data_IF_952029358484
#
_entry.id   IF_952029358484
#
_cell.length_a   1.000
_cell.length_b   1.000
_cell.length_c   1.000
_cell.angle_alpha   90.00
_cell.angle_beta   90.00
_cell.angle_gamma   90.00
#
_symmetry.space_group_name_H-M   'P 1'
#
loop_
_entity.id
_entity.type
_entity.pdbx_description
1 polymer ?
#
# COMPACT_ATOMS: atom_id res chain seq x y z
N UNK A 1 5.26 22.32 14.00
CA UNK A 1 4.27 21.20 14.09
C UNK A 1 4.79 19.86 12.94
N UNK A 2 5.51 18.62 13.36
CA UNK A 2 5.71 17.63 12.34
C UNK A 2 4.54 17.50 11.58
N UNK A 3 4.20 17.47 10.81
CA UNK A 3 3.44 17.15 9.71
C UNK A 3 3.14 15.49 10.09
N UNK A 4 2.49 15.08 9.88
CA UNK A 4 1.98 13.87 10.02
C UNK A 4 1.69 13.08 8.92
N UNK A 5 2.51 12.93 7.96
CA UNK A 5 2.43 11.58 7.23
C UNK A 5 1.16 10.45 6.82
N UNK A 6 -0.08 10.40 6.08
CA UNK A 6 -0.63 9.14 5.92
C UNK A 6 -0.08 8.63 4.50
N UNK A 7 0.14 7.43 5.25
CA UNK A 7 0.53 6.23 3.71
C UNK A 7 -0.30 5.31 3.71
N UNK A 8 -1.20 4.80 2.34
CA UNK A 8 -1.58 3.75 2.02
C UNK A 8 -0.74 2.66 1.44
N UNK A 9 -0.07 1.27 2.26
CA UNK A 9 0.56 0.33 1.75
C UNK A 9 -0.48 -0.72 1.07
N UNK A 10 -0.12 -1.36 0.21
CA UNK A 10 -1.08 -2.04 -0.46
C UNK A 10 0.42 -3.53 -0.06
N UNK A 11 -0.15 -5.12 -0.30
CA UNK A 11 0.28 -6.41 -0.41
C UNK A 11 0.13 -7.19 0.23
N UNK A 12 0.36 -8.58 -0.24
CA UNK A 12 0.26 -9.78 0.51
C UNK A 12 0.33 -9.94 1.82
N UNK A 13 -0.34 -10.55 2.49
CA UNK A 13 -0.16 -11.03 4.40
C UNK A 13 -1.10 -12.07 4.70
N UNK A 14 0.10 -12.64 5.38
CA UNK A 14 -0.71 -13.93 5.87
C UNK A 14 -2.06 -14.39 6.36
N UNK A 15 -2.72 -13.17 6.99
CA UNK A 15 -3.81 -13.40 7.27
C UNK A 15 -4.83 -13.06 6.51
N UNK A 16 -4.52 -13.29 5.10
CA UNK A 16 -5.46 -13.34 3.94
C UNK A 16 -6.74 -13.40 3.80
N UNK A 17 -7.20 -11.81 4.23
CA UNK A 17 -8.67 -11.61 2.91
C UNK A 17 -9.02 -9.85 2.87
N UNK A 18 -9.50 -9.36 1.43
CA UNK A 18 -9.38 -8.28 1.54
C UNK A 18 -10.58 -7.61 2.54
N UNK A 19 -10.67 -7.02 3.38
CA UNK A 19 -11.08 -6.42 4.66
C UNK A 19 -11.44 -4.92 5.18
N UNK A 20 -11.07 -3.98 4.10
CA UNK A 20 -10.80 -2.69 4.03
C UNK A 20 -9.17 -2.11 4.45
N UNK A 21 -8.79 -0.91 4.41
CA UNK A 21 -7.55 -0.28 4.91
C UNK A 21 -7.54 -0.30 6.36
N UNK A 22 -6.50 -1.59 7.16
CA UNK A 22 -6.47 -1.34 8.26
C UNK A 22 -5.41 -0.17 9.13
N UNK A 23 -5.93 0.57 10.03
CA UNK A 23 -5.14 1.86 10.47
C UNK A 23 -4.10 0.71 11.58
N UNK A 24 -2.59 0.92 11.04
CA UNK A 24 -1.65 0.29 11.84
C UNK A 24 -0.89 1.37 12.59
N UNK A 25 -0.79 1.54 14.16
CA UNK A 25 -0.32 2.91 14.27
C UNK A 25 1.15 2.51 14.90
N UNK A 26 1.20 1.42 15.44
CA UNK A 26 2.90 0.54 16.00
C UNK A 26 2.99 -0.84 15.34
N UNK A 27 4.09 -1.51 15.25
CA UNK A 27 4.63 -2.66 14.92
C UNK A 27 3.95 -3.63 15.46
N UNK A 28 3.37 -3.74 16.64
CA UNK A 28 2.48 -4.74 17.69
C UNK A 28 1.34 -5.00 16.60
N UNK A 29 0.40 -3.91 16.19
CA UNK A 29 -0.92 -3.96 15.84
C UNK A 29 -0.31 -4.77 13.98
N UNK A 30 0.33 -4.34 13.73
CA UNK A 30 0.93 -4.42 12.27
C UNK A 30 1.17 -5.93 12.39
N UNK A 31 2.05 -6.76 13.19
CA UNK A 31 2.25 -8.06 12.75
C UNK A 31 0.73 -8.47 13.55
N UNK A 32 -0.08 -8.34 14.60
CA UNK A 32 -1.36 -8.84 14.59
C UNK A 32 -2.29 -8.76 14.15
N UNK A 33 -2.10 -7.59 13.01
CA UNK A 33 -3.43 -7.45 11.79
C UNK A 33 -2.97 -8.39 10.56
N UNK A 34 -1.57 -8.11 10.40
CA UNK A 34 -0.85 -8.95 9.11
C UNK A 34 -0.76 -10.46 9.11
N UNK A 35 -0.14 -10.33 10.10
CA UNK A 35 1.05 -11.79 10.63
C UNK A 35 2.36 -11.59 9.99
N UNK A 36 2.70 -12.91 9.19
CA UNK A 36 4.04 -12.85 8.82
C UNK A 36 4.12 -12.22 7.63
N UNK A 37 5.09 -11.73 6.67
CA UNK A 37 5.19 -11.39 5.57
C UNK A 37 5.55 -12.50 4.82
N UNK A 38 4.30 -12.90 3.75
CA UNK A 38 4.80 -13.60 2.43
C UNK A 38 6.54 -13.56 1.74
N UNK A 39 7.46 -14.52 1.83
CA UNK A 39 9.03 -14.29 1.48
C UNK A 39 9.64 -13.24 0.13
N UNK A 40 7.90 -13.13 -0.32
CA UNK A 40 8.43 -12.23 -1.80
C UNK A 40 7.28 -11.01 -1.63
N UNK A 41 6.71 -10.35 -0.33
CA UNK A 41 6.00 -9.54 0.01
C UNK A 41 6.72 -8.33 0.50
N UNK A 42 7.16 -6.98 -0.50
CA UNK A 42 7.93 -6.23 -0.14
C UNK A 42 6.56 -5.43 0.45
N UNK A 43 5.21 -5.10 0.65
CA UNK A 43 4.55 -4.26 1.35
C UNK A 43 5.10 -4.09 2.59
N UNK A 44 4.95 -4.86 3.51
CA UNK A 44 5.14 -5.21 4.68
C UNK A 44 6.65 -4.88 5.48
N UNK A 45 7.55 -4.48 4.68
CA UNK A 45 8.73 -3.94 5.01
C UNK A 45 8.48 -2.56 4.51
N UNK A 46 7.93 -2.36 3.95
CA UNK A 46 7.63 -0.59 3.93
C UNK A 46 6.67 -0.02 4.53
N UNK A 47 5.74 -0.56 5.25
CA UNK A 47 5.18 -0.53 6.08
C UNK A 47 5.69 -0.41 7.70
N UNK A 48 6.61 -1.60 8.05
CA UNK A 48 7.23 -1.07 9.28
C UNK A 48 8.23 0.17 9.24
N UNK A 49 8.94 0.37 7.66
CA UNK A 49 9.59 1.52 7.43
C UNK A 49 8.92 2.67 7.99
N UNK A 50 7.68 2.65 7.63
CA UNK A 50 7.17 4.09 7.82
C UNK A 50 6.72 4.31 8.86
N UNK A 51 6.38 2.84 9.55
CA UNK A 51 6.24 3.08 11.22
C UNK A 51 6.68 3.42 11.75
N UNK A 52 8.54 3.67 11.74
CA UNK A 52 9.80 4.09 12.43
C UNK A 52 10.15 5.09 12.28
N UNK A 53 9.69 5.72 10.92
CA UNK A 53 9.86 7.13 10.63
C UNK A 53 9.00 7.95 11.07
N UNK A 54 7.66 7.18 12.22
CA UNK A 54 6.43 8.01 12.78
C UNK A 54 5.47 8.03 11.72
N UNK A 55 5.13 8.24 10.89
CA UNK A 55 4.19 7.87 9.80
C UNK A 55 3.06 7.22 10.44
N UNK A 56 1.93 7.27 9.64
CA UNK A 56 0.14 6.41 9.81
C UNK A 56 0.53 5.74 8.73
N UNK A 57 0.39 4.37 8.71
CA UNK A 57 -0.09 3.64 7.80
C UNK A 57 -1.13 2.88 7.63
N UNK A 58 -2.17 2.70 6.54
CA UNK A 58 -3.41 2.38 6.66
C UNK A 58 -2.61 1.36 5.97
N UNK A 59 -2.91 -0.12 6.16
CA UNK A 59 -2.23 -1.10 5.02
C UNK A 59 -3.67 -2.08 4.46
N UNK A 60 -3.65 -2.39 3.00
CA UNK A 60 -4.52 -2.53 2.32
C UNK A 60 -4.03 -4.13 1.89
N UNK A 61 -4.98 -5.49 2.79
CA UNK A 61 -4.34 -6.64 2.51
C UNK A 61 -4.57 -7.30 1.25
N UNK A 62 -3.68 -7.78 0.15
CA UNK A 62 -4.30 -8.27 -0.75
C UNK A 62 -3.76 -9.92 -0.74
N UNK A 63 -4.53 -11.06 -1.35
CA UNK A 63 -4.34 -12.59 -0.76
C UNK A 63 -3.47 -12.95 -0.96
N UNK A 64 -3.15 -13.92 -0.08
CA UNK A 64 -2.25 -15.11 -0.37
C UNK A 64 -1.96 -16.01 -1.60
N UNK A 65 -2.21 -15.18 -2.50
CA UNK A 65 -0.93 -16.39 -3.55
C UNK A 65 0.21 -15.13 -4.32
N UNK A 66 0.43 -14.70 -4.08
CA UNK A 66 1.58 -13.48 -4.68
C UNK A 66 1.28 -12.21 -5.00
N UNK A 67 -0.38 -12.00 -5.47
CA UNK A 67 -0.78 -11.37 -6.25
C UNK A 67 -2.41 -11.69 -6.64
N UNK A 68 -3.02 -10.44 -6.48
CA UNK A 68 -4.50 -10.44 -6.92
C UNK A 68 -5.17 -8.81 -7.36
N UNK A 69 -5.15 -8.96 -8.80
CA UNK A 69 -5.05 -7.63 -9.65
C UNK A 69 -6.45 -6.80 -8.90
N UNK A 70 -8.02 -7.63 -8.99
CA UNK A 70 -9.52 -7.53 -8.45
C UNK A 70 -9.07 -6.68 -6.91
N UNK A 71 -7.77 -7.52 -6.01
CA UNK A 71 -8.01 -6.36 -4.61
C UNK A 71 -7.28 -5.29 -4.61
N UNK A 72 -6.37 -5.38 -5.53
CA UNK A 72 -5.83 -4.41 -5.48
C UNK A 72 -6.94 -3.02 -6.03
N UNK A 73 -7.84 -3.21 -7.01
CA UNK A 73 -8.71 -2.10 -7.83
C UNK A 73 -10.01 -2.34 -6.53
N UNK A 74 -10.27 -3.64 -5.78
CA UNK A 74 -10.96 -3.32 -4.56
C UNK A 74 -10.43 -2.26 -3.83
N UNK A 75 -9.73 -2.32 -3.23
CA UNK A 75 -8.97 -1.32 -1.92
C UNK A 75 -9.03 0.00 -3.01
N UNK A 76 -8.60 0.34 -3.91
CA UNK A 76 -8.37 1.57 -4.84
C UNK A 76 -9.87 2.41 -4.69
N UNK A 77 -10.90 1.24 -4.88
CA UNK A 77 -12.20 1.91 -4.88
C UNK A 77 -12.63 1.89 -3.30
N UNK A 78 -12.31 1.35 -2.42
CA UNK A 78 -12.61 1.97 -1.36
C UNK A 78 -12.07 2.82 -0.67
N UNK A 79 -10.67 3.15 -1.27
CA UNK A 79 -10.07 4.74 -0.94
C UNK A 79 -10.70 5.60 -1.77
N UNK A 80 -11.22 5.81 -2.82
CA UNK A 80 -11.98 6.64 -3.35
C UNK A 80 -13.49 6.48 -3.04
N UNK A 81 -14.14 5.54 -2.06
CA UNK A 81 -15.23 5.88 -1.45
C UNK A 81 -14.62 6.80 0.09
N UNK A 82 -13.72 6.73 0.62
CA UNK A 82 -13.16 7.30 1.83
C UNK A 82 -12.70 8.20 2.10
N UNK A 83 -13.01 9.05 3.14
CA UNK A 83 -12.16 10.46 3.37
C UNK A 83 -10.75 10.75 3.33
N UNK A 84 -10.21 9.25 3.04
CA UNK A 84 -8.84 9.47 3.32
C UNK A 84 -7.66 9.73 2.21
N UNK A 85 -8.56 9.45 0.61
CA UNK A 85 -7.53 10.38 -0.18
C UNK A 85 -7.20 11.60 0.00
N UNK A 86 -7.53 12.47 0.38
CA UNK A 86 -6.99 14.17 0.60
C UNK A 86 -6.26 14.25 1.61
N UNK A 87 -5.54 13.26 2.37
CA UNK A 87 -5.36 13.65 3.40
C UNK A 87 -3.83 12.47 3.72
N UNK A 88 -3.82 11.48 1.97
CA UNK A 88 -2.53 11.01 1.89
C UNK A 88 -1.65 11.56 1.53
N UNK A 89 -0.47 11.06 2.00
CA UNK A 89 0.69 11.76 1.58
C UNK A 89 1.12 11.03 0.43
N UNK A 90 1.17 9.30 0.31
CA UNK A 90 1.32 8.53 -0.52
C UNK A 90 0.71 7.40 -0.49
N UNK A 91 0.63 6.72 -1.79
CA UNK A 91 0.08 5.32 -2.25
C UNK A 91 1.23 4.15 -2.70
N UNK A 92 2.01 3.19 -1.54
CA UNK A 92 2.47 2.51 -1.48
C UNK A 92 2.04 0.85 -2.48
N UNK A 93 2.85 0.52 -3.63
CA UNK A 93 2.18 -0.41 -4.46
C UNK A 93 4.09 -1.39 -4.20
N UNK A 94 4.42 -1.59 -3.73
CA UNK A 94 6.04 -2.47 -3.94
C UNK A 94 5.52 -3.62 -4.24
N UNK A 95 6.79 -3.96 -4.88
CA UNK A 95 6.55 -5.56 -5.82
C UNK A 95 4.95 -5.81 -6.65
N UNK A 96 4.89 -4.78 -7.47
CA UNK A 96 4.15 -4.63 -8.60
C UNK A 96 4.41 -3.91 -9.51
N UNK A 97 4.27 -5.52 -10.76
CA UNK A 97 5.01 -5.05 -11.92
C UNK A 97 4.19 -4.52 -13.24
N UNK A 98 2.80 -4.28 -12.30
CA UNK A 98 1.78 -4.87 -13.18
C UNK A 98 1.32 -2.77 -14.09
N UNK A 99 1.39 -2.64 -14.95
CA UNK A 99 1.52 -0.90 -15.26
C UNK A 99 0.35 -0.64 -15.17
N UNK A 100 -1.16 -1.46 -15.24
CA UNK A 100 -2.34 -0.62 -15.18
C UNK A 100 -2.74 -0.43 -14.17
N UNK A 101 -1.77 -1.32 -12.62
CA UNK A 101 -2.51 -0.88 -11.32
C UNK A 101 -1.66 0.27 -10.99
N UNK A 102 0.09 0.59 -11.38
CA UNK A 102 0.76 1.19 -11.67
C UNK A 102 -0.23 2.40 -11.71
N UNK A 103 -0.57 2.34 -13.41
CA UNK A 103 -1.29 3.61 -13.74
C UNK A 103 -2.44 4.45 -12.57
N UNK A 104 -3.27 3.21 -12.32
CA UNK A 104 -4.38 3.45 -11.81
C UNK A 104 -4.25 4.31 -10.52
N UNK A 105 -3.33 3.66 -9.29
CA UNK A 105 -2.79 4.29 -8.54
C UNK A 105 -2.07 6.11 -8.35
N UNK A 106 -1.64 6.09 -9.91
CA UNK A 106 -0.44 7.20 -10.28
C UNK A 106 -1.73 8.26 -10.22
N UNK A 107 -3.04 7.84 -11.41
CA UNK A 107 -4.27 8.70 -11.21
C UNK A 107 -4.76 8.54 -10.10
N UNK A 108 -5.18 8.13 -9.06
CA UNK A 108 -5.38 8.37 -7.51
C UNK A 108 -4.84 9.19 -6.87
N UNK A 109 -3.40 9.61 -7.01
CA UNK A 109 -2.44 10.41 -6.20
C UNK A 109 -2.84 11.83 -6.91
N UNK A 110 -3.08 11.81 -8.50
CA UNK A 110 -2.46 13.29 -8.73
C UNK A 110 -3.24 14.18 -8.44
N UNK A 111 -4.92 14.14 -7.92
CA UNK A 111 -5.68 15.34 -7.69
C UNK A 111 -5.32 15.64 -6.33
N UNK A 112 -4.93 14.48 -5.62
CA UNK A 112 -4.30 15.20 -4.24
C UNK A 112 -3.06 15.64 -4.07
N UNK A 113 -1.97 15.70 -5.17
CA UNK A 113 -0.69 15.60 -5.25
C UNK A 113 -0.08 14.26 -4.37
N UNK A 114 -0.07 13.47 -3.75
CA UNK A 114 -0.05 12.56 -3.04
C UNK A 114 1.11 11.48 -4.13
N UNK A 115 2.05 10.94 -3.13
CA UNK A 115 3.32 10.11 -3.90
C UNK A 115 2.85 8.78 -4.21
N UNK A 116 3.21 8.62 -5.54
CA UNK A 116 3.33 6.67 -5.65
C UNK A 116 4.48 6.38 -5.06
N UNK A 117 4.51 5.25 -4.29
CA UNK A 117 6.06 4.58 -3.58
C UNK A 117 5.74 2.77 -4.65
N UNK A 118 6.65 3.15 -5.45
CA UNK A 118 7.44 1.57 -5.80
C UNK A 118 8.67 0.86 -5.23
N UNK A 119 8.76 -0.05 -5.67
CA UNK A 119 10.58 -0.49 -5.62
C UNK A 119 11.06 -0.22 -6.77
N UNK A 120 12.28 -0.44 -6.77
CA UNK A 120 13.22 0.46 -8.04
C UNK A 120 13.11 -0.73 -9.23
N UNK A 121 12.93 -1.69 -8.68
CA UNK A 121 12.89 -3.09 -10.02
C UNK A 121 11.66 -3.03 -10.98
N UNK A 122 10.22 -2.64 -10.20
CA UNK A 122 9.17 -2.25 -10.60
C UNK A 122 8.84 -1.11 -11.36
N UNK A 123 9.26 0.05 -11.12
CA UNK A 123 9.69 1.72 -11.55
C UNK A 123 10.71 1.33 -12.99
N UNK A 124 11.89 0.44 -12.88
CA UNK A 124 12.56 -0.06 -13.91
C UNK A 124 11.92 -0.63 -15.09
N UNK A 125 10.65 -2.01 -14.37
CA UNK A 125 10.05 -2.66 -15.23
C UNK A 125 8.66 -1.59 -15.87
N UNK A 126 8.02 -0.82 -14.99
CA UNK A 126 7.13 0.15 -16.07
C UNK A 126 7.81 1.27 -17.25
N UNK A 127 8.75 1.28 -16.58
CA UNK A 127 9.34 2.72 -17.48
C UNK A 127 10.01 1.61 -18.88
N UNK A 128 9.65 0.53 -19.08
CA UNK A 128 10.86 -0.24 -20.00
C UNK A 128 10.23 -1.35 -20.45
N UNK A 129 8.76 -1.37 -20.08
CA UNK A 129 7.68 -2.50 -20.84
C UNK A 129 7.30 -1.94 -22.05
#
# INVERSE_FOLDING_TARGET
METNHILVMFGAAERGEMRAPILCNDMAHLAEALGNPPDESQGIPFAIQALLFNRTVYYVRVEEEGFSRADYFQGFSLLQTSNLLPKLTAIGLPGVDDSELIDAASQLCHPYKSMLITSEQDLFDYLTA
#
